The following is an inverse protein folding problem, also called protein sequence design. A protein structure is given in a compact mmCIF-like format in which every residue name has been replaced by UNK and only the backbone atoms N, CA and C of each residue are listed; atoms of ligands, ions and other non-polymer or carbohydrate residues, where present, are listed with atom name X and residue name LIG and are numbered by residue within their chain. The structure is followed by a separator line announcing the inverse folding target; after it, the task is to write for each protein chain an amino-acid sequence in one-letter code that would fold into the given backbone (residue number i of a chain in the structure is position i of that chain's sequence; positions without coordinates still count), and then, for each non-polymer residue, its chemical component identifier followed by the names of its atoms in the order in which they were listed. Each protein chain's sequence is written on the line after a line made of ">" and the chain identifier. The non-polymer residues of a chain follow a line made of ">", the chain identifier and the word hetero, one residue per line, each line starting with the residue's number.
data_IF_838716207997
#
_entry.id   IF_838716207997
#
_cell.length_a   1.000
_cell.length_b   1.000
_cell.length_c   1.000
_cell.angle_alpha   90.00
_cell.angle_beta   90.00
_cell.angle_gamma   90.00
#
_symmetry.space_group_name_H-M   'P 1'
#
loop_
_entity.id
_entity.type
_entity.pdbx_description
1 polymer ?
#
# COMPACT_ATOMS: atom_id res chain seq x y z
N UNK A 1 38.47 3.05 -1.84
CA UNK A 1 37.33 3.12 -1.71
C UNK A 1 36.78 3.09 0.20
N UNK A 2 35.78 3.71 0.21
CA UNK A 2 35.48 3.41 1.75
C UNK A 2 34.66 2.15 1.65
N UNK A 3 35.16 1.57 2.65
CA UNK A 3 34.38 0.30 3.36
C UNK A 3 32.90 -0.13 3.83
N UNK A 4 32.26 -0.73 3.24
CA UNK A 4 30.64 -0.94 3.82
C UNK A 4 30.98 -1.09 5.47
N UNK A 5 30.56 -0.10 6.43
CA UNK A 5 30.48 -0.51 7.68
C UNK A 5 31.18 0.72 8.37
N UNK A 6 32.31 1.94 7.92
CA UNK A 6 32.86 2.97 8.78
C UNK A 6 32.04 4.09 8.94
N UNK A 7 31.14 4.15 8.37
CA UNK A 7 30.25 6.05 8.49
C UNK A 7 29.03 5.24 9.22
N UNK A 8 28.55 6.42 10.25
CA UNK A 8 26.66 6.59 10.68
C UNK A 8 25.96 5.53 9.67
N UNK A 9 25.03 4.76 10.17
CA UNK A 9 24.26 3.98 8.98
C UNK A 9 23.14 5.98 8.33
N UNK A 10 22.98 5.33 7.77
CA UNK A 10 21.77 6.03 6.39
C UNK A 10 20.64 5.69 6.06
N UNK A 11 19.45 6.45 6.05
CA UNK A 11 18.48 5.89 5.64
C UNK A 11 18.32 6.14 4.49
N UNK A 12 17.96 4.87 3.63
CA UNK A 12 17.75 4.44 2.21
C UNK A 12 16.10 4.11 1.61
N UNK A 13 15.75 4.44 0.78
CA UNK A 13 14.82 3.68 0.09
C UNK A 13 13.80 4.61 0.66
N UNK A 14 12.30 4.27 0.62
CA UNK A 14 11.40 5.05 1.54
C UNK A 14 10.93 4.77 2.17
N UNK A 15 10.72 5.79 3.12
CA UNK A 15 10.05 5.99 4.66
C UNK A 15 8.76 6.24 4.54
N UNK A 16 7.82 5.45 5.99
CA UNK A 16 6.60 6.04 6.10
C UNK A 16 5.59 5.91 4.99
N UNK A 17 5.72 5.49 3.49
CA UNK A 17 5.05 6.07 2.61
C UNK A 17 3.72 4.21 2.75
N UNK A 18 2.72 4.10 2.11
CA UNK A 18 1.67 3.35 2.04
C UNK A 18 2.49 2.15 0.95
N UNK A 19 3.57 2.58 0.37
CA UNK A 19 3.99 1.37 0.20
C UNK A 19 5.14 0.22 0.75
N UNK A 20 5.42 1.07 2.09
CA UNK A 20 6.19 0.89 2.90
C UNK A 20 5.77 0.29 4.00
N UNK A 21 4.75 1.06 4.34
CA UNK A 21 4.23 1.16 5.84
C UNK A 21 2.54 0.47 5.78
N UNK A 22 1.70 0.04 6.98
CA UNK A 22 0.66 -0.35 7.34
C UNK A 22 -0.17 0.27 8.06
N UNK A 23 -1.12 1.35 7.38
CA UNK A 23 -1.66 2.63 7.60
C UNK A 23 -2.78 1.91 8.23
N UNK A 24 -3.57 1.72 9.16
CA UNK A 24 -4.78 1.69 9.93
C UNK A 24 -5.66 3.11 10.39
N UNK A 25 -7.06 3.41 10.41
CA UNK A 25 -7.61 4.32 10.94
C UNK A 25 -7.15 4.31 12.28
N UNK A 26 -6.90 4.70 13.35
CA UNK A 26 -7.15 4.49 14.41
C UNK A 26 -8.62 4.06 15.11
N UNK A 27 -9.54 4.93 14.74
CA UNK A 27 -11.55 5.12 14.95
C UNK A 27 -11.72 3.87 14.97
N UNK A 28 -10.85 3.29 13.88
CA UNK A 28 -11.86 1.61 13.81
C UNK A 28 -11.10 0.70 14.03
N UNK A 29 -9.81 0.79 15.00
CA UNK A 29 -8.54 -0.89 15.32
C UNK A 29 -9.26 -1.19 16.19
N UNK A 30 -8.79 -2.43 16.22
CA UNK A 30 -9.71 -3.70 17.23
C UNK A 30 -8.47 -4.78 16.43
N UNK A 31 -7.86 -5.57 18.00
CA UNK A 31 -7.25 -6.82 17.95
C UNK A 31 -8.25 -7.52 17.47
N UNK A 32 -7.44 -9.06 16.46
CA UNK A 32 -8.06 -9.77 16.57
C UNK A 32 -8.98 -10.55 15.13
N UNK A 33 -8.55 -9.19 14.61
CA UNK A 33 -9.43 -8.82 13.36
C UNK A 33 -8.63 -8.30 11.77
N UNK A 34 -8.88 -8.53 10.99
CA UNK A 34 -8.57 -7.94 9.66
C UNK A 34 -8.37 -6.22 9.95
N UNK A 35 -7.89 -5.44 9.68
CA UNK A 35 -7.86 -4.13 9.69
C UNK A 35 -8.05 -3.54 8.54
N UNK A 36 -9.08 -2.65 8.19
CA UNK A 36 -9.16 -1.43 7.55
C UNK A 36 -8.01 -0.73 6.66
N UNK A 37 -7.17 -0.75 5.44
CA UNK A 37 -6.03 -0.20 5.14
C UNK A 37 -6.45 1.39 4.32
N UNK A 38 -5.54 1.57 4.51
CA UNK A 38 -5.19 3.11 3.63
C UNK A 38 -4.26 3.09 2.52
N UNK A 39 -3.58 1.52 2.51
CA UNK A 39 -2.56 1.13 1.93
C UNK A 39 -2.97 -0.03 0.47
N UNK A 40 -1.72 -0.72 -0.18
CA UNK A 40 -1.97 -1.34 -0.75
C UNK A 40 -2.96 -2.91 -0.92
N UNK A 41 -3.64 -2.98 0.71
CA UNK A 41 -4.25 -4.10 1.17
C UNK A 41 -5.65 -4.30 -0.30
N UNK A 42 -5.80 -2.56 -0.61
CA UNK A 42 -7.32 -3.15 -1.35
C UNK A 42 -7.12 -3.55 -2.55
N UNK A 43 -6.28 -3.51 -3.11
CA UNK A 43 -5.12 -4.57 -4.29
C UNK A 43 -4.95 -5.95 -4.01
N UNK A 44 -4.26 -5.85 -3.09
CA UNK A 44 -4.02 -7.20 -2.28
C UNK A 44 -5.14 -8.31 -2.64
N UNK A 45 -6.00 -7.62 -1.81
CA UNK A 45 -7.41 -8.30 -1.19
C UNK A 45 -8.39 -8.53 -2.71
N UNK A 46 -8.48 -7.81 -3.55
CA UNK A 46 -8.90 -8.04 -5.21
C UNK A 46 -8.56 -9.37 -5.67
N UNK A 47 -6.66 -9.16 -5.77
CA UNK A 47 -5.99 -10.83 -6.31
C UNK A 47 -6.22 -11.47 -5.28
N UNK A 48 -5.69 -11.31 -3.65
CA UNK A 48 -6.42 -12.92 -3.34
C UNK A 48 -7.73 -13.30 -3.90
N UNK A 49 -8.80 -12.68 -4.06
CA UNK A 49 -10.10 -12.92 -4.27
C UNK A 49 -9.90 -13.67 -5.63
N UNK A 50 -9.32 -12.97 -6.70
CA UNK A 50 -9.41 -14.14 -7.72
C UNK A 50 -7.96 -15.37 -7.64
N UNK A 51 -7.53 -15.09 -6.99
CA UNK A 51 -7.02 -16.49 -6.64
C UNK A 51 -7.68 -17.51 -5.89
N UNK A 52 -8.80 -17.35 -4.77
CA UNK A 52 -9.43 -18.13 -4.06
C UNK A 52 -10.79 -18.62 -5.26
N UNK A 53 -10.87 -17.56 -6.43
CA UNK A 53 -12.09 -18.25 -7.49
C UNK A 53 -11.37 -18.87 -8.27
N UNK A 54 -9.68 -19.66 -8.40
CA UNK A 54 -9.01 -19.92 -9.53
C UNK A 54 -8.94 -19.60 -10.48
N UNK A 55 -9.05 -18.09 -10.65
CA UNK A 55 -8.83 -17.08 -12.04
C UNK A 55 -7.61 -17.01 -12.29
N UNK A 56 -6.70 -16.69 -11.16
CA UNK A 56 -5.40 -16.75 -11.02
C UNK A 56 -4.36 -17.47 -9.88
N UNK A 57 -3.20 -17.30 -10.03
CA UNK A 57 -2.33 -18.98 -10.01
C UNK A 57 -1.68 -17.56 -9.26
N UNK A 58 -1.12 -16.56 -8.97
CA UNK A 58 0.21 -15.71 -8.63
C UNK A 58 1.19 -16.15 -9.89
N UNK A 59 0.65 -16.67 -11.24
CA UNK A 59 1.67 -16.86 -12.30
C UNK A 59 1.53 -15.23 -13.38
N UNK A 60 3.03 -14.60 -13.61
CA UNK A 60 2.56 -13.61 -14.60
C UNK A 60 2.23 -14.24 -16.20
N UNK A 61 1.72 -12.96 -16.38
CA UNK A 61 1.23 -12.10 -16.39
C UNK A 61 0.61 -11.87 -15.46
N UNK A 62 0.31 -11.13 -14.60
CA UNK A 62 -0.68 -10.88 -13.26
C UNK A 62 -2.43 -10.41 -14.50
N UNK A 63 -2.98 -10.26 -13.96
CA UNK A 63 -4.96 -9.47 -14.29
C UNK A 63 -4.43 -8.16 -13.94
N UNK A 64 -5.47 -7.91 -15.54
CA UNK A 64 -5.38 -6.51 -15.72
C UNK A 64 -6.63 -6.03 -14.36
N UNK A 65 -6.05 -5.24 -13.50
CA UNK A 65 -7.05 -4.46 -12.52
C UNK A 65 -8.11 -3.82 -13.15
N UNK A 66 -9.35 -3.63 -12.53
CA UNK A 66 -10.63 -2.72 -12.84
C UNK A 66 -10.22 -1.71 -12.67
N UNK A 67 -11.17 -0.18 -13.30
CA UNK A 67 -10.97 0.70 -12.71
C UNK A 67 -11.32 0.96 -11.53
N UNK A 68 -12.09 0.89 -11.02
CA UNK A 68 -12.95 0.60 -9.95
C UNK A 68 -11.39 0.00 -8.67
N UNK A 69 -10.56 -0.81 -8.70
CA UNK A 69 -10.05 -1.07 -8.03
C UNK A 69 -8.67 -0.21 -8.03
N UNK A 70 -8.02 -0.34 -9.58
CA UNK A 70 -6.95 1.64 -9.55
C UNK A 70 -7.61 3.07 -8.76
N UNK A 71 -9.30 3.47 -9.04
CA UNK A 71 -9.81 4.51 -8.20
C UNK A 71 -9.76 4.49 -6.45
N UNK A 72 -10.13 3.34 -6.37
CA UNK A 72 -10.28 2.70 -4.68
C UNK A 72 -9.25 2.91 -3.94
N UNK A 73 -7.99 2.62 -4.84
CA UNK A 73 -6.53 2.52 -4.32
C UNK A 73 -5.62 3.56 -4.01
N UNK A 74 -6.21 4.31 -5.20
CA UNK A 74 -5.92 5.81 -5.34
C UNK A 74 -6.28 6.70 -4.75
N UNK A 75 -7.50 6.53 -4.36
CA UNK A 75 -8.32 7.33 -3.16
C UNK A 75 -7.74 6.84 -1.57
N UNK A 76 -7.20 5.97 -1.28
CA UNK A 76 -6.70 5.56 -0.28
C UNK A 76 -5.14 6.49 0.04
N UNK A 77 -4.65 6.10 -0.77
CA UNK A 77 -3.14 6.67 -0.58
C UNK A 77 -3.40 8.62 -0.88
N UNK A 78 -4.21 8.93 -1.49
CA UNK A 78 -4.56 10.39 -1.57
C UNK A 78 -5.09 10.91 0.29
N UNK A 79 -5.95 9.82 0.42
CA UNK A 79 -6.82 10.27 1.81
C UNK A 79 -5.30 10.43 2.91
N UNK A 80 -4.31 8.93 2.61
CA UNK A 80 -3.39 8.85 3.89
C UNK A 80 -2.35 10.12 3.78
N UNK A 81 -2.20 10.42 2.60
CA UNK A 81 -1.06 11.75 2.08
C UNK A 81 -2.14 13.14 2.87
N UNK A 82 -2.89 13.29 2.84
CA UNK A 82 -3.60 14.77 3.15
C UNK A 82 -3.53 14.86 4.73
N UNK A 83 -4.27 13.15 4.66
CA UNK A 83 -3.70 12.84 6.53
C UNK A 83 -2.85 13.25 7.33
N UNK A 84 -1.93 12.61 6.61
CA UNK A 84 0.15 13.08 7.12
C UNK A 84 0.28 14.70 7.10
N UNK A 85 0.19 15.07 5.93
CA UNK A 85 1.10 16.51 5.57
C UNK A 85 0.07 17.09 5.54
N UNK A 86 -0.87 17.08 5.89
CA UNK A 86 -2.52 18.12 5.69
C UNK A 86 -2.42 19.14 4.26
N UNK A 87 -2.14 18.59 3.10
CA UNK A 87 -2.50 18.99 2.14
C UNK A 87 -2.62 18.14 0.97
N UNK A 88 -3.14 18.64 0.03
CA UNK A 88 -3.87 17.80 -1.43
C UNK A 88 -2.90 18.02 -2.25
N UNK A 89 -2.78 17.12 -2.89
CA UNK A 89 -2.02 16.87 -4.14
C UNK A 89 -2.47 16.08 -5.61
N UNK A 90 -2.30 16.91 -6.65
CA UNK A 90 -2.66 16.97 -7.82
C UNK A 90 -2.46 15.41 -8.09
N UNK A 91 -3.22 14.55 -8.80
CA UNK A 91 -2.81 13.94 -9.62
C UNK A 91 -2.68 13.71 -10.89
N UNK A 92 -2.17 13.58 -12.01
CA UNK A 92 -2.10 14.10 -13.32
C UNK A 92 -2.93 12.61 -14.03
#
# INVERSE_FOLDING_TARGET
>A
MPTAGDGPPILIEEELTPDSSRFWPADDYEPGRDQDSFDKQYVRNYLEGLCAEGKWDKTPPGPTLPDEIVQNTLAKYLQVYEMLVGETIAVP
#
